data_IF_681067949526
#
_entry.id   IF_681067949526
#
_cell.length_a   1.000
_cell.length_b   1.000
_cell.length_c   1.000
_cell.angle_alpha   90.00
_cell.angle_beta   90.00
_cell.angle_gamma   90.00
#
_symmetry.space_group_name_H-M   'P 1'
#
loop_
_entity.id
_entity.type
_entity.pdbx_description
1 polymer ?
#
# COMPACT_ATOMS: atom_id res chain seq x y z
N UNK A 1 6.83 -18.65 -6.11
CA UNK A 1 7.84 -19.57 -5.25
C UNK A 1 8.84 -20.35 -6.19
N UNK A 2 8.45 -20.83 -7.59
CA UNK A 2 9.52 -21.51 -8.39
C UNK A 2 10.45 -20.34 -8.86
N UNK A 3 9.40 -18.95 -9.64
CA UNK A 3 10.09 -18.04 -10.17
C UNK A 3 11.43 -17.90 -9.09
N UNK A 4 11.60 -17.19 -8.16
CA UNK A 4 12.02 -16.98 -6.81
C UNK A 4 13.44 -17.67 -6.79
N UNK A 5 12.74 -19.33 -6.53
CA UNK A 5 14.10 -20.43 -6.56
C UNK A 5 14.96 -20.45 -7.32
N UNK A 6 14.35 -20.71 -8.71
CA UNK A 6 15.26 -21.16 -9.75
C UNK A 6 15.49 -19.66 -10.42
N UNK A 7 15.36 -18.75 -9.83
CA UNK A 7 15.82 -16.67 -10.66
C UNK A 7 17.54 -16.97 -10.97
N UNK A 8 18.77 -18.04 -10.49
CA UNK A 8 19.90 -18.19 -11.04
C UNK A 8 19.58 -18.62 -12.55
N UNK A 9 18.75 -19.25 -12.78
CA UNK A 9 18.83 -19.76 -14.49
C UNK A 9 17.79 -19.16 -15.19
N UNK A 10 16.99 -18.20 -14.76
CA UNK A 10 15.77 -17.71 -15.26
C UNK A 10 16.97 -16.51 -16.42
N UNK A 11 16.25 -15.98 -17.26
CA UNK A 11 16.60 -14.33 -18.27
C UNK A 11 16.41 -13.18 -17.42
N UNK A 12 17.24 -12.08 -18.02
CA UNK A 12 16.74 -10.35 -17.50
C UNK A 12 17.60 -10.71 -15.75
N UNK A 13 18.43 -11.37 -15.86
CA UNK A 13 19.24 -11.56 -14.60
C UNK A 13 20.97 -11.38 -14.74
N UNK A 14 21.09 -9.74 -15.15
CA UNK A 14 22.35 -9.43 -15.39
C UNK A 14 23.13 -9.34 -14.35
N UNK A 15 23.04 -8.99 -12.86
CA UNK A 15 24.03 -9.17 -11.81
C UNK A 15 24.01 -10.87 -11.45
N UNK A 16 23.51 -11.93 -12.45
CA UNK A 16 23.82 -13.23 -11.71
C UNK A 16 23.27 -13.93 -10.29
N UNK A 17 21.89 -12.92 -9.66
CA UNK A 17 21.18 -13.03 -8.25
C UNK A 17 20.73 -14.74 -8.41
N UNK A 18 21.26 -15.20 -7.40
CA UNK A 18 21.05 -16.87 -6.75
C UNK A 18 19.58 -17.09 -6.22
N UNK A 19 19.42 -18.05 -6.85
CA UNK A 19 18.07 -18.73 -6.40
C UNK A 19 17.91 -18.31 -4.70
N UNK A 20 16.68 -18.06 -4.62
CA UNK A 20 16.27 -17.80 -2.96
C UNK A 20 16.32 -19.04 -1.95
N UNK A 21 16.46 -19.66 -1.14
CA UNK A 21 16.34 -20.27 -0.47
C UNK A 21 14.72 -21.09 0.02
N UNK A 22 14.64 -21.91 0.15
CA UNK A 22 12.73 -22.04 0.47
C UNK A 22 11.99 -21.17 1.15
N UNK A 23 12.87 -21.01 2.55
CA UNK A 23 12.21 -20.26 3.68
C UNK A 23 11.59 -18.44 2.80
N UNK A 24 12.94 -18.08 2.58
CA UNK A 24 12.95 -16.91 1.99
C UNK A 24 11.62 -16.66 0.61
N UNK A 25 12.33 -17.84 -0.33
CA UNK A 25 11.16 -17.84 -1.54
C UNK A 25 10.03 -18.39 -0.93
N UNK A 26 9.16 -19.08 0.17
CA UNK A 26 8.32 -19.00 0.51
C UNK A 26 7.67 -18.06 1.29
N UNK A 27 8.45 -17.39 2.14
CA UNK A 27 7.93 -16.06 3.20
C UNK A 27 8.15 -15.31 1.36
N UNK A 28 8.39 -14.81 0.82
CA UNK A 28 8.05 -13.59 -0.39
C UNK A 28 7.12 -13.86 -1.22
N UNK A 29 7.04 -15.68 -1.64
CA UNK A 29 5.84 -15.79 -2.50
C UNK A 29 4.35 -15.68 -1.69
N UNK A 30 4.59 -16.14 -0.74
CA UNK A 30 2.88 -15.80 0.33
C UNK A 30 2.58 -14.27 0.69
N UNK A 31 3.37 -13.51 0.63
CA UNK A 31 3.42 -12.52 1.11
C UNK A 31 2.78 -11.39 -0.20
N UNK A 32 3.20 -11.63 -1.30
CA UNK A 32 3.36 -10.72 -2.53
C UNK A 32 1.40 -11.82 -2.90
N UNK A 33 1.18 -12.67 -2.85
CA UNK A 33 0.00 -13.39 -2.99
C UNK A 33 -0.79 -12.78 -2.02
N UNK A 34 -0.31 -12.60 -0.76
CA UNK A 34 -1.56 -11.95 0.48
C UNK A 34 -1.66 -10.42 0.31
N UNK A 35 -0.91 -9.45 -0.87
CA UNK A 35 -1.53 -8.21 -0.79
C UNK A 35 -0.18 -7.88 0.23
N UNK A 36 0.56 -7.97 1.16
CA UNK A 36 1.43 -7.83 2.24
C UNK A 36 2.41 -7.20 1.47
N UNK A 37 3.14 -7.68 0.84
CA UNK A 37 4.20 -7.45 0.22
C UNK A 37 5.45 -7.16 1.52
N UNK A 38 5.54 -7.80 2.66
CA UNK A 38 6.76 -8.10 3.92
C UNK A 38 7.83 -8.31 3.18
N UNK A 39 8.94 -7.77 3.34
CA UNK A 39 10.44 -7.81 2.52
C UNK A 39 11.47 -8.42 3.95
N UNK A 40 11.51 -9.48 3.52
CA UNK A 40 13.00 -9.96 4.61
C UNK A 40 14.63 -10.17 3.65
N UNK A 41 14.20 -9.33 2.41
CA UNK A 41 15.30 -9.29 1.97
C UNK A 41 15.65 -7.68 0.90
N UNK A 42 16.83 -7.35 0.58
CA UNK A 42 17.03 -6.59 -0.08
C UNK A 42 16.83 -6.65 -1.79
N UNK A 43 16.15 -5.88 -2.23
CA UNK A 43 15.86 -6.57 -3.33
C UNK A 43 16.69 -6.14 -4.69
N UNK A 44 17.68 -5.18 -4.36
CA UNK A 44 18.57 -5.41 -5.58
C UNK A 44 19.48 -6.05 -5.18
N UNK A 45 19.79 -6.85 -4.06
CA UNK A 45 20.55 -7.46 -3.78
C UNK A 45 20.29 -9.31 -3.77
N UNK A 46 19.07 -9.61 -3.94
CA UNK A 46 18.58 -10.48 -3.68
C UNK A 46 17.33 -11.16 -4.95
N UNK A 47 16.68 -10.12 -5.95
CA UNK A 47 16.11 -10.43 -6.82
C UNK A 47 16.50 -10.13 -8.49
N UNK A 48 16.16 -11.30 -9.13
CA UNK A 48 16.76 -10.83 -10.18
C UNK A 48 15.46 -9.72 -10.95
N UNK A 49 15.49 -9.21 -12.27
CA UNK A 49 15.01 -9.02 -13.19
C UNK A 49 13.86 -9.22 -13.61
N UNK A 50 13.44 -10.54 -13.72
CA UNK A 50 12.53 -11.04 -14.31
C UNK A 50 11.94 -11.21 -13.20
N UNK A 51 12.49 -11.89 -11.61
CA UNK A 51 11.40 -12.37 -10.74
C UNK A 51 10.65 -11.03 -9.83
N UNK A 52 11.37 -9.91 -10.29
CA UNK A 52 10.90 -8.61 -9.44
C UNK A 52 9.45 -8.06 -11.33
N UNK A 53 9.75 -8.32 -12.30
CA UNK A 53 8.61 -8.35 -13.19
C UNK A 53 7.69 -9.42 -13.14
N UNK A 54 7.61 -10.47 -13.36
CA UNK A 54 7.06 -11.43 -13.71
C UNK A 54 6.62 -12.16 -12.40
N UNK A 55 7.39 -12.19 -11.64
CA UNK A 55 6.93 -12.88 -10.42
C UNK A 55 5.90 -11.50 -9.41
N UNK A 56 6.86 -11.03 -8.83
CA UNK A 56 6.08 -9.56 -7.92
C UNK A 56 5.15 -8.65 -8.49
N UNK A 57 5.54 -8.11 -9.72
CA UNK A 57 4.63 -7.02 -10.46
C UNK A 57 3.45 -8.00 -10.78
N UNK A 58 3.46 -9.27 -11.26
CA UNK A 58 1.80 -10.00 -11.41
C UNK A 58 1.05 -9.86 -10.58
N UNK A 59 1.60 -10.40 -9.33
CA UNK A 59 1.11 -11.02 -7.93
C UNK A 59 0.63 -9.32 -7.59
N UNK A 60 1.44 -8.19 -7.66
CA UNK A 60 0.55 -7.18 -7.51
C UNK A 60 -0.54 -6.78 -8.04
N UNK A 61 -0.86 -7.04 -8.75
CA UNK A 61 -2.01 -6.84 -10.04
C UNK A 61 -2.92 -7.65 -9.57
N UNK A 62 -2.81 -8.75 -9.69
CA UNK A 62 -3.57 -10.10 -9.17
C UNK A 62 -4.25 -10.28 -7.85
N UNK A 63 -3.14 -9.66 -6.61
CA UNK A 63 -3.73 -9.52 -5.16
C UNK A 63 -4.78 -8.37 -5.34
N UNK A 64 -4.14 -7.65 -5.57
CA UNK A 64 -5.28 -6.24 -5.92
C UNK A 64 -6.90 -6.60 -6.16
N UNK A 65 -6.77 -7.03 -7.61
CA UNK A 65 -7.61 -7.28 -8.09
C UNK A 65 -8.29 -8.15 -7.51
N UNK A 66 -7.74 -9.08 -6.85
CA UNK A 66 -8.62 -10.23 -6.09
C UNK A 66 -9.45 -9.51 -5.20
N UNK A 67 -8.75 -8.70 -3.99
CA UNK A 67 -9.14 -8.11 -3.39
C UNK A 67 -10.29 -7.06 -3.93
N UNK A 68 -10.60 -6.37 -5.05
CA UNK A 68 -11.89 -5.89 -5.53
C UNK A 68 -12.50 -6.88 -5.76
N UNK A 69 -12.51 -7.65 -6.51
CA UNK A 69 -13.70 -8.63 -7.02
C UNK A 69 -14.57 -9.38 -5.22
N UNK A 70 -13.54 -9.48 -4.00
CA UNK A 70 -14.48 -10.46 -3.30
C UNK A 70 -15.46 -8.96 -3.02
N UNK A 71 -14.71 -7.66 -2.86
CA UNK A 71 -15.81 -6.49 -2.07
C UNK A 71 -16.86 -6.74 -3.10
N UNK A 72 -16.79 -6.31 -4.46
CA UNK A 72 -17.79 -6.26 -5.47
C UNK A 72 -19.18 -7.47 -5.22
N UNK A 73 -18.07 -8.92 -5.06
CA UNK A 73 -19.07 -9.78 -4.83
C UNK A 73 -19.78 -9.55 -3.29
N UNK A 74 -19.35 -8.82 -1.92
CA UNK A 74 -19.72 -8.79 -1.00
C UNK A 74 -21.30 -7.44 -1.06
N UNK A 75 -20.54 -6.36 -2.11
CA UNK A 75 -21.91 -5.38 -2.58
C UNK A 75 -22.72 -5.83 -3.54
N UNK A 76 -22.61 -6.65 -4.09
CA UNK A 76 -23.70 -7.29 -4.95
C UNK A 76 -24.39 -8.36 -4.05
N UNK A 77 -23.99 -8.81 -2.84
CA UNK A 77 -24.51 -9.52 -1.99
C UNK A 77 -25.65 -8.39 -0.90
N UNK A 78 -25.27 -7.49 -0.87
CA UNK A 78 -26.31 -6.30 -0.52
C UNK A 78 -27.56 -6.04 -0.96
N UNK A 79 -27.36 -5.75 -2.50
CA UNK A 79 -27.99 -4.94 -3.65
C UNK A 79 -29.19 -6.59 -4.35
N UNK A 80 -28.39 -7.70 -4.60
CA UNK A 80 -29.53 -8.44 -4.86
C UNK A 80 -30.15 -9.10 -3.94
N UNK A 81 -31.23 -9.38 -4.00
CA UNK A 81 -32.46 -9.94 -3.76
C UNK A 81 -33.40 -11.36 -4.39
N UNK A 82 -32.98 -12.43 -3.14
CA UNK A 82 -33.45 -13.71 -3.69
C UNK A 82 -32.88 -14.65 -4.78
N UNK A 83 -31.32 -14.08 -5.28
CA UNK A 83 -30.70 -15.06 -5.97
C UNK A 83 -29.41 -15.56 -5.32
N UNK A 84 -29.30 -17.17 -5.95
CA UNK A 84 -28.44 -17.84 -5.53
C UNK A 84 -26.66 -17.25 -5.56
N UNK A 85 -26.53 -16.17 -6.72
CA UNK A 85 -25.38 -16.14 -7.27
C UNK A 85 -25.23 -14.71 -6.98
N UNK A 86 -23.42 -14.60 -6.87
CA UNK A 86 -23.09 -12.83 -6.90
C UNK A 86 -22.30 -11.90 -7.83
N UNK A 87 -22.21 -13.12 -9.23
CA UNK A 87 -21.40 -12.48 -10.18
C UNK A 87 -20.35 -13.53 -10.75
N UNK A 88 -19.45 -13.47 -11.39
CA UNK A 88 -18.40 -14.23 -11.91
C UNK A 88 -17.00 -13.61 -11.64
N UNK A 89 -16.36 -14.57 -10.80
CA UNK A 89 -14.96 -13.98 -9.97
C UNK A 89 -13.92 -13.61 -10.70
N UNK A 90 -14.24 -14.55 -12.26
CA UNK A 90 -12.86 -14.45 -13.41
C UNK A 90 -13.43 -12.94 -14.13
N UNK A 91 -14.36 -12.56 -14.66
CA UNK A 91 -14.99 -11.35 -15.24
C UNK A 91 -14.59 -9.90 -14.21
N UNK A 92 -14.81 -10.28 -12.74
CA UNK A 92 -14.45 -9.40 -12.12
C UNK A 92 -13.35 -9.12 -12.40
N UNK A 93 -12.07 -9.95 -11.75
CA UNK A 93 -10.73 -10.04 -12.11
C UNK A 93 -9.77 -9.39 -13.23
N UNK A 94 -10.57 -10.05 -14.64
CA UNK A 94 -10.17 -9.82 -15.55
C UNK A 94 -10.37 -7.94 -15.83
N UNK A 95 -11.46 -7.55 -15.69
CA UNK A 95 -12.19 -6.22 -15.52
C UNK A 95 -11.56 -5.10 -15.06
N UNK A 96 -11.38 -5.31 -13.72
CA UNK A 96 -10.51 -4.82 -12.74
C UNK A 96 -9.20 -4.55 -13.06
N UNK A 97 -8.12 -5.73 -13.30
CA UNK A 97 -6.82 -5.69 -14.31
C UNK A 97 -6.42 -4.96 -15.62
N UNK A 98 -7.71 -5.35 -16.32
CA UNK A 98 -7.27 -4.60 -17.44
C UNK A 98 -7.66 -3.15 -17.72
N UNK A 99 -9.29 -3.36 -17.16
CA UNK A 99 -9.38 -1.48 -17.12
C UNK A 99 -9.85 -0.68 -16.52
N UNK A 100 -9.04 -1.02 -15.22
CA UNK A 100 -8.84 -0.19 -13.72
C UNK A 100 -7.22 -0.37 -13.81
N UNK A 101 -6.76 -1.17 -13.12
CA UNK A 101 -4.99 -1.17 -12.37
C UNK A 101 -3.92 -1.12 -13.41
N UNK A 102 -4.32 -1.88 -14.93
CA UNK A 102 -2.98 -1.43 -16.24
C UNK A 102 -3.04 0.12 -16.43
N UNK A 103 -4.17 0.41 -16.92
CA UNK A 103 -4.18 2.12 -17.36
C UNK A 103 -4.11 2.99 -16.66
N UNK A 104 -4.29 2.81 -14.91
CA UNK A 104 -4.56 3.96 -14.07
C UNK A 104 -2.77 3.27 -13.95
N UNK A 105 -2.44 2.52 -13.42
CA UNK A 105 -0.70 2.02 -13.01
C UNK A 105 0.35 2.56 -14.16
N UNK A 106 -0.02 2.33 -15.39
CA UNK A 106 0.49 3.02 -16.68
C UNK A 106 0.85 4.50 -16.96
N UNK A 107 -0.22 5.02 -16.60
CA UNK A 107 -0.31 6.60 -16.16
C UNK A 107 0.55 6.89 -15.64
N UNK A 108 0.21 6.34 -13.98
CA UNK A 108 1.24 6.73 -12.34
C UNK A 108 2.39 5.94 -12.85
N UNK A 109 3.15 5.28 -13.49
CA UNK A 109 4.84 4.75 -13.88
C UNK A 109 4.94 5.76 -14.87
N UNK A 110 4.27 6.27 -15.87
CA UNK A 110 5.24 7.42 -16.83
C UNK A 110 5.30 8.76 -16.14
N UNK A 111 4.62 8.98 -15.16
CA UNK A 111 4.50 9.99 -14.17
C UNK A 111 5.29 10.08 -13.31
N UNK A 112 5.41 8.80 -12.60
CA UNK A 112 6.57 9.36 -11.96
C UNK A 112 8.30 8.59 -12.66
N UNK A 113 8.36 7.52 -13.72
CA UNK A 113 9.45 8.42 -14.28
C UNK A 113 10.23 9.74 -14.85
N UNK A 114 8.99 10.32 -15.38
CA UNK A 114 9.15 11.97 -15.57
C UNK A 114 9.88 12.56 -14.12
N UNK A 115 9.70 11.95 -13.39
CA UNK A 115 9.94 12.88 -11.79
C UNK A 115 11.65 12.05 -11.59
N UNK A 116 12.03 11.00 -11.90
CA UNK A 116 13.35 10.68 -12.32
C UNK A 116 13.06 8.83 -11.80
N UNK A 117 12.24 8.18 -11.03
CA UNK A 117 11.83 7.11 -11.22
C UNK A 117 12.72 6.17 -12.28
N UNK A 118 13.29 5.30 -11.81
CA UNK A 118 14.22 4.29 -12.38
C UNK A 118 13.22 3.34 -13.41
N UNK A 119 13.01 3.41 -14.54
CA UNK A 119 12.44 2.24 -15.83
C UNK A 119 13.52 1.62 -16.73
N UNK A 120 14.36 0.50 -16.33
CA UNK A 120 15.66 -0.09 -17.25
C UNK A 120 15.79 -1.12 -17.53
N UNK A 121 16.08 -2.00 -17.99
CA UNK A 121 16.68 -3.64 -17.62
C UNK A 121 18.33 -3.27 -18.31
N UNK A 122 19.04 -2.45 -17.96
CA UNK A 122 20.28 -2.24 -18.27
C UNK A 122 21.13 -2.88 -16.86
N UNK A 123 22.25 -3.49 -17.01
CA UNK A 123 22.97 -3.71 -16.00
C UNK A 123 22.85 -2.75 -14.88
N UNK A 124 23.92 -3.24 -13.99
CA UNK A 124 24.05 -2.09 -12.97
C UNK A 124 24.93 -1.47 -13.29
N UNK A 125 25.66 -0.06 -12.98
CA UNK A 125 26.16 1.06 -13.74
C UNK A 125 27.43 1.14 -12.26
N UNK A 126 28.54 0.94 -12.61
CA UNK A 126 29.79 1.37 -11.72
C UNK A 126 30.07 2.72 -11.84
N UNK A 127 30.16 3.78 -11.07
CA UNK A 127 30.77 4.90 -11.41
C UNK A 127 31.50 5.19 -10.20
N UNK A 128 32.27 6.18 -10.33
CA UNK A 128 33.28 6.69 -9.57
C UNK A 128 32.94 7.55 -8.70
N UNK A 129 33.21 8.10 -7.27
CA UNK A 129 32.60 9.03 -6.26
C UNK A 129 33.73 10.35 -6.58
N UNK A 130 33.01 11.55 -7.05
CA UNK A 130 34.02 12.77 -7.26
C UNK A 130 35.10 13.21 -6.13
N UNK A 131 34.85 12.70 -4.85
CA UNK A 131 35.34 12.94 -3.49
C UNK A 131 36.62 12.27 -2.93
N UNK A 132 36.42 10.86 -3.21
CA UNK A 132 37.37 9.82 -3.01
C UNK A 132 37.68 9.24 -4.07
N UNK A 133 37.11 8.72 -5.66
CA UNK A 133 37.24 8.12 -6.50
C UNK A 133 37.02 6.70 -6.02
N UNK A 134 36.05 6.63 -5.16
CA UNK A 134 35.21 5.29 -4.33
C UNK A 134 34.24 4.84 -5.37
N UNK A 135 34.68 3.34 -5.56
CA UNK A 135 33.60 2.92 -7.07
C UNK A 135 32.57 2.47 -5.96
N UNK A 136 31.31 3.27 -6.33
CA UNK A 136 29.92 2.96 -6.28
C UNK A 136 29.46 2.16 -7.36
N UNK A 137 28.41 1.10 -6.74
CA UNK A 137 27.82 0.32 -7.36
C UNK A 137 25.95 1.00 -7.34
N UNK A 138 25.62 1.28 -8.76
CA UNK A 138 24.14 1.82 -8.86
C UNK A 138 22.97 1.02 -9.63
N UNK A 139 22.58 0.09 -8.32
CA UNK A 139 21.16 -0.71 -9.02
C UNK A 139 20.54 0.27 -9.94
N UNK A 140 20.20 -0.56 -10.84
CA UNK A 140 19.22 -0.43 -11.78
C UNK A 140 18.25 -0.93 -12.01
N UNK A 141 16.98 -0.83 -12.90
CA UNK A 141 15.58 -1.89 -12.68
C UNK A 141 14.55 -1.48 -13.44
N UNK A 142 13.42 -2.07 -14.18
CA UNK A 142 12.29 -1.86 -14.18
C UNK A 142 11.33 -1.41 -13.11
N UNK A 143 11.53 -0.56 -12.29
CA UNK A 143 11.05 -0.03 -10.85
C UNK A 143 9.66 0.50 -10.70
N UNK A 144 9.79 1.35 -12.15
CA UNK A 144 8.86 2.51 -12.06
C UNK A 144 7.45 2.08 -12.40
N UNK A 145 7.51 0.69 -13.40
CA UNK A 145 6.03 -0.02 -13.84
C UNK A 145 6.03 -1.29 -12.46
N UNK A 146 6.92 -1.13 -11.39
CA UNK A 146 6.28 -1.83 -10.05
C UNK A 146 6.00 -1.25 -9.08
N UNK A 147 6.29 0.41 -8.90
CA UNK A 147 5.75 0.88 -8.10
C UNK A 147 4.63 1.58 -8.56
N UNK A 148 4.73 1.61 -9.19
CA UNK A 148 3.26 1.74 -9.84
C UNK A 148 1.85 1.58 -9.15
N UNK A 149 2.21 0.33 -9.70
CA UNK A 149 1.08 -0.88 -9.33
C UNK A 149 1.14 -1.06 -7.56
N UNK A 150 2.12 -1.19 -6.82
CA UNK A 150 2.78 -1.31 -5.63
C UNK A 150 1.73 -0.33 -4.88
N UNK A 151 1.82 0.90 -5.29
CA UNK A 151 0.94 2.17 -4.34
C UNK A 151 -0.40 1.93 -4.46
N UNK A 152 -0.54 2.12 -6.26
CA UNK A 152 -2.25 2.10 -6.71
C UNK A 152 -2.90 1.00 -5.90
N UNK A 153 -2.39 -0.34 -5.82
CA UNK A 153 -3.02 -1.63 -5.40
C UNK A 153 -2.99 -2.18 -4.12
N UNK A 154 -2.52 -1.12 -3.41
CA UNK A 154 -2.04 -0.87 -1.87
C UNK A 154 -1.46 -2.39 -1.35
N UNK A 155 -0.26 -2.55 -2.10
CA UNK A 155 0.78 -3.35 -2.12
C UNK A 155 2.33 -3.42 -1.09
N UNK A 156 3.07 -2.36 -1.64
CA UNK A 156 4.05 -1.55 -0.75
C UNK A 156 5.87 -2.31 -1.39
N UNK A 157 5.20 -3.32 -1.80
CA UNK A 157 7.08 -4.13 -1.93
C UNK A 157 7.37 -3.26 -2.66
N UNK A 158 8.49 -2.91 -2.02
CA UNK A 158 9.33 -1.97 -2.72
C UNK A 158 10.25 -2.99 -4.05
N UNK A 159 11.36 -1.96 -4.88
CA UNK A 159 11.88 -2.52 -5.72
C UNK A 159 13.13 -2.36 -5.17
N UNK A 160 13.88 -1.57 -4.21
CA UNK A 160 14.99 -1.48 -3.52
C UNK A 160 14.89 -1.84 -2.43
N UNK A 161 15.63 -2.27 -0.98
CA UNK A 161 15.81 -2.52 0.34
C UNK A 161 14.72 -1.03 1.05
N UNK A 162 15.22 0.03 0.78
CA UNK A 162 14.78 1.50 1.72
C UNK A 162 13.34 2.02 1.18
N UNK A 163 12.86 0.74 -0.24
CA UNK A 163 11.26 1.31 -0.53
C UNK A 163 11.69 2.69 -1.04
N UNK A 164 10.02 3.64 -0.70
CA UNK A 164 9.92 4.78 -0.91
C UNK A 164 10.51 5.65 -0.46
N UNK A 165 11.95 5.09 0.52
CA UNK A 165 12.86 6.25 1.09
C UNK A 165 13.97 6.27 0.09
N UNK A 166 13.80 5.32 -1.29
CA UNK A 166 14.69 4.67 -1.48
C UNK A 166 14.97 6.15 -3.55
N UNK A 167 15.96 6.97 -3.80
CA UNK A 167 15.81 7.88 -4.33
C UNK A 167 15.29 7.48 -5.87
N UNK A 168 15.94 6.14 -6.59
CA UNK A 168 15.22 5.84 -7.67
C UNK A 168 13.85 5.09 -7.63
N UNK A 169 12.72 5.21 -6.32
CA UNK A 169 11.55 5.12 -6.02
C UNK A 169 10.61 6.09 -6.32
N UNK A 170 11.85 7.30 -5.36
CA UNK A 170 10.66 8.23 -4.55
C UNK A 170 11.81 9.30 -4.69
N UNK A 171 12.00 9.83 -6.20
CA UNK A 171 12.79 11.01 -6.43
C UNK A 171 12.45 12.42 -5.94
N UNK A 172 11.65 12.92 -5.84
CA UNK A 172 10.74 13.95 -5.84
C UNK A 172 9.81 14.19 -4.42
N UNK A 173 9.82 15.58 -3.76
CA UNK A 173 8.17 15.94 -2.84
C UNK A 173 7.26 15.39 -3.81
N UNK A 174 7.25 15.66 -5.37
CA UNK A 174 6.33 15.59 -6.30
C UNK A 174 5.72 14.20 -6.36
N UNK A 175 6.87 13.24 -6.72
CA UNK A 175 6.72 12.05 -6.85
C UNK A 175 6.01 11.23 -5.27
N UNK A 176 6.51 11.92 -4.42
CA UNK A 176 5.91 11.33 -2.61
C UNK A 176 4.72 11.49 -2.75
N UNK A 177 3.84 12.92 -3.22
CA UNK A 177 2.90 13.29 -3.16
C UNK A 177 2.22 12.52 -4.42
N UNK A 178 2.98 12.25 -5.23
CA UNK A 178 2.03 11.24 -6.71
C UNK A 178 1.75 9.63 -5.95
N UNK A 179 2.75 9.12 -4.84
CA UNK A 179 2.72 7.82 -4.63
C UNK A 179 1.28 8.01 -3.55
N UNK A 180 1.53 8.70 -2.43
CA UNK A 180 0.45 9.17 -1.49
C UNK A 180 -1.19 9.19 -1.89
N UNK A 181 -1.30 9.94 -3.18
CA UNK A 181 -2.54 9.99 -3.83
C UNK A 181 -2.96 8.22 -4.26
N UNK A 182 -1.80 8.07 -4.71
CA UNK A 182 -1.81 6.70 -5.64
C UNK A 182 -2.01 5.38 -4.56
N UNK A 183 -1.87 5.22 -3.16
CA UNK A 183 -2.23 5.09 -1.96
C UNK A 183 -3.84 4.77 -1.80
N UNK A 184 -4.29 6.11 -1.77
CA UNK A 184 -5.34 6.62 -0.89
C UNK A 184 -6.41 6.82 -2.09
N UNK A 185 -6.38 6.43 -3.31
CA UNK A 185 -7.19 7.26 -4.87
C UNK A 185 -8.33 5.59 -5.10
N UNK A 186 -7.85 4.44 -5.16
CA UNK A 186 -8.73 3.86 -5.07
C UNK A 186 -9.98 2.79 -4.12
N UNK A 187 -9.06 3.14 -2.70
CA UNK A 187 -9.72 2.82 -1.09
C UNK A 187 -11.03 3.75 -1.25
N UNK A 188 -10.62 5.20 -1.37
CA UNK A 188 -11.84 5.99 -1.29
C UNK A 188 -12.80 5.80 -2.30
N UNK A 189 -12.48 5.71 -3.87
CA UNK A 189 -13.21 5.59 -4.94
C UNK A 189 -13.99 4.15 -4.88
N UNK A 190 -13.84 3.42 -4.22
CA UNK A 190 -14.53 2.33 -3.34
C UNK A 190 -15.71 2.56 -2.53
N UNK A 191 -15.40 3.49 -1.67
CA UNK A 191 -16.54 4.32 -0.63
C UNK A 191 -17.11 4.92 -1.24
N UNK A 192 -17.23 5.48 -2.36
CA UNK A 192 -18.13 6.32 -3.43
C UNK A 192 -18.45 5.56 -4.42
N UNK A 193 -18.03 4.20 -4.83
CA UNK A 193 -18.78 2.72 -5.40
C UNK A 193 -19.48 2.61 -5.07
N UNK A 194 -19.34 2.26 -3.51
CA UNK A 194 -20.64 1.48 -3.01
C UNK A 194 -21.77 2.36 -2.45
N UNK A 195 -21.30 3.38 -2.14
CA UNK A 195 -22.55 4.50 -2.25
C UNK A 195 -23.59 4.46 -3.38
N UNK A 196 -22.88 4.45 -4.38
CA UNK A 196 -23.46 4.52 -5.96
C UNK A 196 -24.25 3.38 -6.15
N UNK A 197 -23.77 2.18 -5.66
CA UNK A 197 -23.71 0.91 -6.05
C UNK A 197 -25.42 0.18 -5.29
N UNK A 198 -25.11 0.72 -3.75
CA UNK A 198 -26.62 0.62 -2.83
C UNK A 198 -27.90 1.61 -3.37
N UNK A 199 -27.59 2.77 -4.33
CA UNK A 199 -28.38 3.64 -4.63
C UNK A 199 -28.66 4.31 -3.47
N UNK A 200 -27.88 4.39 -2.37
CA UNK A 200 -27.76 5.45 -1.22
C UNK A 200 -26.60 6.12 -1.11
N UNK A 201 -26.24 7.35 -1.69
CA UNK A 201 -25.36 7.81 -1.53
C UNK A 201 -24.78 8.17 0.20
N UNK A 202 -25.75 8.52 0.48
CA UNK A 202 -25.62 8.88 2.10
C UNK A 202 -24.85 8.11 2.75
N UNK A 203 -25.29 6.45 2.63
CA UNK A 203 -24.57 5.47 3.38
C UNK A 203 -22.66 5.81 2.85
N UNK A 204 -22.46 5.58 1.94
CA UNK A 204 -20.88 5.80 1.62
C UNK A 204 -20.63 7.03 1.86
N UNK A 205 -21.34 7.78 2.04
CA UNK A 205 -20.81 9.72 2.97
C UNK A 205 -20.55 9.73 4.03
N UNK A 206 -21.25 8.64 5.16
CA UNK A 206 -20.94 8.62 5.89
C UNK A 206 -19.83 7.34 6.32
N UNK A 207 -19.36 6.60 5.78
CA UNK A 207 -18.15 5.84 5.69
C UNK A 207 -16.69 6.72 5.80
N UNK A 208 -17.60 7.45 4.21
CA UNK A 208 -16.07 8.18 3.87
C UNK A 208 -15.79 9.42 5.57
N UNK A 209 -16.84 9.83 5.91
CA UNK A 209 -16.32 10.84 6.61
C UNK A 209 -16.12 10.16 8.02
N UNK A 210 -15.69 9.00 8.57
CA UNK A 210 -15.71 8.54 9.39
C UNK A 210 -14.03 7.94 9.03
N UNK A 211 -13.55 7.08 8.14
CA UNK A 211 -12.17 7.26 7.87
C UNK A 211 -11.56 8.65 7.71
N UNK A 212 -11.66 9.68 6.95
CA UNK A 212 -11.19 10.75 6.93
C UNK A 212 -11.32 11.61 8.41
N UNK A 213 -12.25 11.30 9.53
CA UNK A 213 -11.94 11.34 10.67
C UNK A 213 -10.99 11.19 11.04
N UNK A 214 -10.83 9.76 11.70
CA UNK A 214 -9.68 9.18 11.89
C UNK A 214 -8.00 9.33 11.32
N UNK A 215 -8.52 9.23 9.79
CA UNK A 215 -6.96 9.64 9.30
C UNK A 215 -6.67 10.87 9.65
N UNK A 216 -7.78 11.88 9.77
CA UNK A 216 -7.32 13.21 10.10
C UNK A 216 -6.32 13.31 11.31
N UNK A 217 -7.06 12.72 12.15
CA UNK A 217 -6.58 13.06 14.37
C UNK A 217 -5.56 12.04 14.48
N UNK A 218 -5.33 10.37 13.18
CA UNK A 218 -3.61 10.26 13.14
C UNK A 218 -2.87 11.06 12.32
N UNK A 219 -3.06 11.86 11.48
CA UNK A 219 -1.54 12.79 10.82
C UNK A 219 -1.61 13.88 11.96
N UNK A 220 -2.57 14.34 12.09
CA UNK A 220 -2.36 15.59 13.40
C UNK A 220 -1.74 14.75 14.63
N UNK A 221 -1.68 14.02 14.95
CA UNK A 221 -1.10 13.33 16.34
C UNK A 221 0.03 12.89 15.96
N UNK A 222 0.67 12.11 14.65
CA UNK A 222 1.35 11.99 14.15
C UNK A 222 2.78 12.90 13.94
N UNK A 223 2.28 14.12 13.10
CA UNK A 223 2.94 15.26 12.85
C UNK A 223 3.30 15.91 13.82
N UNK A 224 2.22 16.00 14.98
CA UNK A 224 2.89 17.14 16.20
C UNK A 224 3.89 16.35 16.97
N UNK A 225 4.03 14.65 16.99
CA UNK A 225 4.48 13.81 18.08
C UNK A 225 6.13 14.22 17.40
N UNK A 226 6.26 13.64 15.75
CA UNK A 226 7.23 14.57 15.44
C UNK A 226 7.67 15.40 15.18
N UNK A 227 7.30 16.57 15.22
CA UNK A 227 7.14 18.06 15.58
C UNK A 227 8.38 18.38 16.63
N UNK A 228 7.36 18.00 17.76
CA UNK A 228 7.44 18.54 18.86
C UNK A 228 8.31 17.52 20.12
N UNK A 229 8.20 16.55 20.12
CA UNK A 229 8.40 15.32 21.21
C UNK A 229 9.94 15.14 21.27
N UNK A 230 10.93 15.48 20.38
CA UNK A 230 12.30 14.86 21.00
C UNK A 230 12.28 15.57 21.81
N UNK A 231 13.11 15.07 22.62
CA UNK A 231 13.86 15.24 24.30
C UNK A 231 15.20 16.33 23.52
N UNK A 232 15.21 17.58 24.16
CA UNK A 232 16.13 18.48 24.04
C UNK A 232 17.49 18.38 24.23
N UNK A 233 18.58 17.62 23.30
CA UNK A 233 19.46 16.92 23.47
C UNK A 233 20.65 17.87 23.13
N UNK A 234 21.57 18.18 24.20
CA UNK A 234 22.67 19.49 23.72
C UNK A 234 23.56 18.85 22.81
N UNK A 235 23.64 19.67 21.69
CA UNK A 235 24.14 20.04 20.37
C UNK A 235 23.34 19.33 19.02
N UNK A 236 22.03 18.98 19.13
CA UNK A 236 21.42 18.29 18.50
C UNK A 236 20.44 19.96 17.70
N UNK A 237 20.23 20.14 16.75
CA UNK A 237 19.80 20.85 16.24
C UNK A 237 18.13 20.33 15.81
N UNK A 238 17.18 21.43 17.21
CA UNK A 238 15.93 21.01 17.49
C UNK A 238 14.74 21.44 16.64
N UNK A 239 15.10 22.38 15.58
CA UNK A 239 14.48 23.37 14.95
C UNK A 239 13.75 22.91 14.01
N UNK A 240 13.88 21.47 12.74
CA UNK A 240 13.41 20.96 12.01
C UNK A 240 12.50 20.07 12.45
N UNK A 241 12.50 19.22 13.69
CA UNK A 241 11.85 18.45 14.26
C UNK A 241 12.39 17.24 13.60
N UNK A 242 11.97 15.78 14.28
CA UNK A 242 12.47 14.49 14.53
C UNK A 242 12.64 13.90 12.73
N UNK A 243 13.98 13.90 12.39
CA UNK A 243 14.66 13.76 11.20
C UNK A 243 15.41 12.54 11.11
N UNK A 244 15.92 11.59 11.96
CA UNK A 244 15.95 10.22 12.42
C UNK A 244 14.64 9.54 11.72
N UNK A 245 15.42 8.62 10.46
CA UNK A 245 14.57 7.85 9.74
C UNK A 245 13.66 8.63 8.88
N UNK A 246 14.05 9.86 8.26
CA UNK A 246 13.61 10.72 7.15
C UNK A 246 14.46 11.00 6.20
N UNK A 247 13.56 11.51 5.29
CA UNK A 247 14.62 11.63 4.01
C UNK A 247 14.37 13.62 4.05
N UNK A 248 15.07 13.90 3.70
CA UNK A 248 15.38 15.77 3.39
C UNK A 248 14.65 16.17 2.38
N UNK A 249 13.92 15.13 1.26
CA UNK A 249 13.40 15.28 0.23
C UNK A 249 11.66 15.61 0.74
N UNK A 250 11.54 14.86 1.80
CA UNK A 250 10.15 14.63 1.80
C UNK A 250 9.89 15.48 3.39
N UNK A 251 11.19 15.45 4.53
CA UNK A 251 11.02 16.49 5.53
C UNK A 251 9.72 15.96 6.36
N UNK A 252 9.58 15.81 7.76
CA UNK A 252 8.83 15.57 8.99
C UNK A 252 7.27 15.63 8.29
N UNK A 253 6.80 16.83 7.18
CA UNK A 253 5.22 16.94 7.16
C UNK A 253 5.24 15.68 5.92
N UNK A 254 6.15 15.48 5.20
CA UNK A 254 6.06 14.85 3.88
C UNK A 254 6.03 13.23 4.34
N UNK A 255 6.80 12.87 5.56
CA UNK A 255 6.94 11.25 6.04
C UNK A 255 5.69 11.23 7.49
N UNK A 256 5.29 12.14 7.98
CA UNK A 256 4.03 11.61 8.25
C UNK A 256 3.04 11.24 7.66
N UNK A 257 2.92 12.48 6.95
CA UNK A 257 1.33 12.27 6.11
C UNK A 257 1.69 10.48 5.14
N UNK A 258 2.87 10.48 4.96
CA UNK A 258 3.36 8.93 4.27
C UNK A 258 2.75 7.74 5.08
N UNK A 259 3.36 7.71 6.26
CA UNK A 259 3.59 7.19 7.17
C UNK A 259 2.04 7.07 7.72
N UNK A 260 0.99 7.73 8.21
CA UNK A 260 -0.16 7.69 7.79
C UNK A 260 -0.95 7.01 7.30
N UNK A 261 -0.95 7.77 5.60
CA UNK A 261 -1.48 6.49 4.66
C UNK A 261 -1.00 5.27 4.21
N UNK A 262 0.46 4.82 4.35
CA UNK A 262 0.39 3.73 4.43
C UNK A 262 0.26 2.52 5.41
N UNK A 263 -0.09 3.25 6.64
CA UNK A 263 -0.39 1.89 7.31
C UNK A 263 -2.00 1.64 7.78
N UNK A 264 -2.53 3.06 7.40
CA UNK A 264 -4.37 3.44 7.57
C UNK A 264 -4.39 2.44 6.19
N UNK A 265 -3.76 2.45 5.26
CA UNK A 265 -4.35 1.91 3.63
C UNK A 265 -3.71 0.48 3.51
N UNK A 266 -3.35 -0.13 4.58
CA UNK A 266 -2.73 -1.31 3.99
C UNK A 266 -1.46 -1.79 3.13
N UNK A 267 -0.70 -0.21 2.86
CA UNK A 267 -0.91 -0.61 1.81
C UNK A 267 1.00 -1.23 1.89
N UNK A 268 1.75 -0.76 3.16
CA UNK A 268 3.04 -1.27 3.75
C UNK A 268 4.42 -0.36 2.82
N UNK A 269 4.51 0.43 1.91
CA UNK A 269 5.54 1.01 1.40
C UNK A 269 6.24 2.35 2.35
N UNK A 270 7.44 2.78 2.65
CA UNK A 270 7.97 2.99 3.77
C UNK A 270 9.42 4.56 3.13
N UNK A 271 8.31 5.06 3.08
CA UNK A 271 9.09 6.38 2.96
C UNK A 271 10.14 7.24 3.98
N UNK A 272 9.85 6.85 5.20
CA UNK A 272 10.49 7.12 6.45
C UNK A 272 10.53 6.17 7.18
N UNK A 273 11.44 5.29 8.07
CA UNK A 273 11.87 4.49 8.85
C UNK A 273 10.85 4.42 10.12
N UNK A 274 10.21 3.94 10.36
CA UNK A 274 9.01 3.95 11.27
C UNK A 274 9.61 3.35 12.64
N UNK A 275 10.57 2.73 12.73
CA UNK A 275 11.69 2.46 13.82
C UNK A 275 12.42 3.73 14.60
N UNK A 276 12.30 4.50 13.81
CA UNK A 276 13.10 5.82 13.82
C UNK A 276 12.12 6.61 14.25
N UNK A 277 10.53 6.45 15.15
CA UNK A 277 9.84 7.53 14.84
C UNK A 277 10.19 7.51 16.64
N UNK A 278 9.18 9.14 16.68
CA UNK A 278 8.76 9.08 18.12
C UNK A 278 8.38 8.18 18.66
N UNK A 279 8.14 7.55 20.01
CA UNK A 279 7.18 7.16 20.76
C UNK A 279 5.57 7.26 20.07
N UNK A 280 5.15 8.10 20.23
CA UNK A 280 3.58 8.57 19.80
C UNK A 280 3.74 8.73 18.39
N UNK A 281 4.93 9.21 17.78
CA UNK A 281 4.71 9.16 16.13
C UNK A 281 4.94 7.57 15.77
N UNK A 282 5.42 6.76 16.49
CA UNK A 282 4.91 5.11 16.07
C UNK A 282 4.01 4.34 16.21
N UNK A 283 3.24 4.69 17.67
CA UNK A 283 1.94 4.42 18.28
C UNK A 283 0.45 4.62 16.90
N UNK A 284 0.51 5.79 16.64
CA UNK A 284 -0.14 6.10 15.19
C UNK A 284 0.00 5.07 14.40
N UNK A 285 1.14 4.73 13.52
CA UNK A 285 1.05 3.34 12.49
C UNK A 285 1.04 2.45 12.97
N UNK A 286 0.65 1.83 13.96
CA UNK A 286 0.84 0.46 15.04
C UNK A 286 -1.02 0.62 15.49
N UNK A 287 -1.31 1.79 15.83
CA UNK A 287 -2.94 1.50 15.63
C UNK A 287 -3.61 1.34 14.61
N UNK A 288 -2.86 2.07 13.61
CA UNK A 288 -3.75 2.06 11.88
C UNK A 288 -3.41 1.11 11.42
N UNK A 289 -2.74 -0.05 11.88
CA UNK A 289 -3.03 -1.90 11.57
C UNK A 289 -3.51 -2.43 12.38
N UNK A 290 -3.87 -1.92 13.86
CA UNK A 290 -4.22 -2.87 14.66
C UNK A 290 -5.48 -2.81 14.65
N UNK A 291 -6.14 -1.52 14.15
CA UNK A 291 -7.85 -1.26 14.10
C UNK A 291 -8.08 -2.10 13.34
N UNK A 292 -7.18 -3.20 12.18
CA UNK A 292 -7.90 -3.90 11.00
C UNK A 292 -7.66 -3.45 10.23
N UNK A 293 -7.25 -2.28 9.69
CA UNK A 293 -7.11 -1.66 8.51
C UNK A 293 -8.51 -1.32 7.65
N UNK A 294 -8.77 -0.54 8.71
CA UNK A 294 -10.43 0.07 7.71
C UNK A 294 -10.72 1.47 7.67
N UNK A 295 -9.36 2.20 7.72
CA UNK A 295 -9.16 3.66 7.65
C UNK A 295 -8.67 4.00 6.26
N UNK A 296 -9.38 4.17 4.90
CA UNK A 296 -8.93 3.79 3.28
C UNK A 296 -8.23 2.51 3.54
N UNK A 297 -8.43 1.80 3.94
CA UNK A 297 -7.73 0.65 4.22
C UNK A 297 -7.55 -0.24 2.48
N UNK A 298 -7.09 -1.71 2.84
CA UNK A 298 -6.59 -2.21 2.01
C UNK A 298 -7.10 -2.45 0.37
N UNK A 299 -6.86 -1.89 -0.86
CA UNK A 299 -7.80 -2.44 -1.83
C UNK A 299 -9.09 -3.30 -2.07
N UNK A 300 -9.95 -3.43 -1.64
CA UNK A 300 -11.28 -3.95 -1.61
C UNK A 300 -11.21 -4.61 0.16
N UNK A 301 -10.48 -4.59 0.71
CA UNK A 301 -10.10 -5.41 1.63
C UNK A 301 -10.43 -4.02 3.15
N UNK A 302 -9.97 -3.33 3.20
CA UNK A 302 -10.47 -1.90 3.57
C UNK A 302 -12.07 -1.63 3.87
N UNK A 303 -12.86 -1.52 2.71
CA UNK A 303 -14.20 -1.41 2.89
C UNK A 303 -14.79 -2.68 3.37
N UNK A 304 -14.53 -3.92 2.53
CA UNK A 304 -15.32 -4.90 3.56
C UNK A 304 -15.11 -5.34 5.05
N UNK A 305 -13.73 -4.91 5.57
CA UNK A 305 -12.96 -4.75 6.97
C UNK A 305 -14.04 -3.57 7.95
N UNK A 306 -14.61 -2.34 6.69
CA UNK A 306 -14.84 -1.23 7.37
C UNK A 306 -16.83 -1.64 7.72
N UNK A 307 -17.09 -2.33 6.15
CA UNK A 307 -18.50 -3.07 6.86
C UNK A 307 -19.02 -3.91 7.38
N UNK A 308 -18.14 -4.94 8.01
CA UNK A 308 -17.95 -5.53 9.15
C UNK A 308 -18.40 -5.21 10.21
N UNK A 309 -17.58 -3.70 10.05
CA UNK A 309 -17.62 -2.86 11.69
C UNK A 309 -19.09 -2.27 11.54
N UNK A 310 -19.34 -1.80 10.76
CA UNK A 310 -20.89 -1.27 10.83
C UNK A 310 -21.96 -2.10 10.94
N UNK A 311 -21.80 -3.63 10.58
CA UNK A 311 -22.70 -4.28 10.85
C UNK A 311 -22.87 -4.49 12.23
N UNK A 312 -22.01 -4.44 12.85
CA UNK A 312 -21.01 -4.83 14.05
C UNK A 312 -22.29 -3.84 15.14
N UNK A 313 -21.66 -2.88 14.65
CA UNK A 313 -22.42 -1.28 15.34
C UNK A 313 -23.56 -1.49 14.93
N UNK A 314 -24.20 -1.48 13.90
CA UNK A 314 -25.50 -1.71 13.74
C UNK A 314 -26.58 -2.64 14.74
N UNK A 315 -25.74 -3.87 14.86
CA UNK A 315 -26.30 -4.86 15.73
C UNK A 315 -26.45 -4.49 17.07
N UNK A 316 -25.10 -3.73 17.96
CA UNK A 316 -25.07 -3.89 18.70
C UNK A 316 -26.36 -2.28 19.05
N UNK A 317 -26.14 -1.21 18.27
CA UNK A 317 -27.38 -0.43 18.40
C UNK A 317 -28.70 -0.70 18.48
N UNK A 318 -29.02 -1.97 17.46
CA UNK A 318 -30.61 -2.34 17.85
C UNK A 318 -30.53 -3.13 18.69
N UNK A 319 -29.67 -4.05 19.44
CA UNK A 319 -29.98 -4.35 20.83
C UNK A 319 -29.98 -3.63 21.87
N UNK A 320 -29.24 -2.16 21.72
CA UNK A 320 -29.23 -1.63 22.75
C UNK A 320 -30.93 -0.17 22.94
N UNK A 321 -31.85 -0.54 21.43
CA UNK A 321 -33.18 -0.15 21.02
C UNK A 321 -34.19 -0.53 21.53
N UNK A 322 -33.70 -2.34 21.71
CA UNK A 322 -34.66 -3.44 21.49
C UNK A 322 -35.40 -3.35 20.17
N UNK A 323 -34.63 -3.37 19.13
CA UNK A 323 -35.00 -3.81 17.82
C UNK A 323 -34.20 -4.99 17.33
N UNK A 324 -35.09 -5.35 16.26
CA UNK A 324 -34.32 -6.10 15.35
C UNK A 324 -32.82 -5.19 15.13
N UNK A 325 -31.52 -5.65 14.66
CA UNK A 325 -30.75 -4.87 13.49
C UNK A 325 -30.86 -5.54 12.38
N UNK A 326 -30.99 -4.23 11.45
CA UNK A 326 -31.46 -4.15 9.92
C UNK A 326 -30.20 -3.15 9.46
N UNK A 327 -29.33 -3.76 8.09
CA UNK A 327 -28.56 -2.92 7.23
C UNK A 327 -28.83 -2.73 6.11
N UNK A 328 -29.28 -1.74 5.54
CA UNK A 328 -29.32 -1.67 4.22
C UNK A 328 -30.94 -2.73 3.73
N UNK A 329 -31.55 -2.73 4.98
CA UNK A 329 -33.26 -3.85 4.11
C UNK A 329 -32.80 -4.86 4.48
N UNK A 330 -31.48 -5.17 5.41
CA UNK A 330 -31.56 -6.93 5.58
C UNK A 330 -31.42 -7.11 6.95
N UNK A 331 -32.54 -8.06 7.53
CA UNK A 331 -32.15 -7.97 8.69
C UNK A 331 -30.89 -9.18 9.26
N UNK A 332 -30.29 -8.94 9.97
CA UNK A 332 -28.86 -9.75 10.82
C UNK A 332 -29.39 -10.63 11.35
N UNK A 333 -29.58 -11.77 11.03
CA UNK A 333 -29.72 -12.68 11.71
C UNK A 333 -28.52 -13.65 12.07
N UNK A 334 -28.83 -14.17 13.31
CA UNK A 334 -27.99 -15.27 14.11
C UNK A 334 -29.06 -16.45 13.43
N UNK A 335 -27.52 -17.41 12.59
CA UNK A 335 -28.23 -18.75 12.18
C UNK A 335 -28.82 -19.60 13.16
#
# INVERSE_FOLDING_TARGET
MAVLMLQGVLPLNPEHQKGMSLGLAFNTAASFVTNTNWQAYSGESALSYLSQTIGLTVQNFVSAGTGIAVLFALVRGFILKKTHSVGNFWQDLIRVTLYLLVPLSLVMAILLVSQGVVQSFAPYVTTETLQEGAKQLIPLGPAASQIAIKQLGTNGGGFFGANSAFPFENPTAFSNLLEILAILLIPAALVVAFGRAVKDAKQGRVIFTVMLVLFSVGLIAMTAAEQFSLPSTAGVADSAGNMEGKEARFGVSGSTLFGVATTAASNGSVNAMHDSLTPLGGAVPLFMMQLGEIVFGGVGSGLYGMIAFVILTVFIAGLLIGRTPEYLGKKNRAV
#
